data_IF_732253590193
#
_entry.id   IF_732253590193
#
_cell.length_a   1.000
_cell.length_b   1.000
_cell.length_c   1.000
_cell.angle_alpha   90.00
_cell.angle_beta   90.00
_cell.angle_gamma   90.00
#
_symmetry.space_group_name_H-M   'P 1'
#
loop_
_entity.id
_entity.type
_entity.pdbx_description
1 polymer ?
#
# COMPACT_ATOMS: atom_id res chain seq x y z
N UNK A 1 -17.34 16.33 -4.72
CA UNK A 1 -16.56 14.77 -4.89
C UNK A 1 -15.15 15.03 -4.36
N UNK A 2 -15.01 14.86 -2.61
CA UNK A 2 -13.92 14.71 -1.73
C UNK A 2 -13.07 13.31 -2.32
N UNK A 3 -12.38 13.55 -3.58
CA UNK A 3 -11.26 12.73 -4.33
C UNK A 3 -9.79 12.02 -2.94
N UNK A 4 -10.23 12.68 -1.93
CA UNK A 4 -8.63 12.07 -0.72
C UNK A 4 -8.94 10.81 -0.89
N UNK A 5 -7.77 10.35 -1.57
CA UNK A 5 -7.23 8.92 -1.70
C UNK A 5 -6.58 8.27 -0.17
N UNK A 6 -7.54 7.76 0.75
CA UNK A 6 -7.12 7.53 2.25
C UNK A 6 -6.17 6.42 1.88
N UNK A 7 -5.06 5.92 2.82
CA UNK A 7 -4.36 4.77 3.15
C UNK A 7 -5.30 3.67 3.25
N UNK A 8 -6.58 3.45 3.56
CA UNK A 8 -7.65 2.46 3.79
C UNK A 8 -8.16 1.91 2.39
N UNK A 9 -8.41 2.98 1.76
CA UNK A 9 -8.80 3.18 0.70
C UNK A 9 -8.00 2.89 -0.74
N UNK A 10 -6.66 2.83 -0.23
CA UNK A 10 -5.47 2.06 -1.47
C UNK A 10 -5.53 0.59 -0.91
N UNK A 11 -5.18 0.46 0.07
CA UNK A 11 -5.28 -0.86 1.58
C UNK A 11 -6.36 -1.81 0.86
N UNK A 12 -7.80 -1.85 0.74
CA UNK A 12 -9.23 -2.11 -0.20
C UNK A 12 -8.68 -1.57 -1.58
N UNK A 13 -8.16 -1.35 -2.63
CA UNK A 13 -8.35 -1.41 -3.98
C UNK A 13 -7.10 -2.56 -4.20
N UNK A 14 -5.99 -2.11 -3.68
CA UNK A 14 -4.59 -3.47 -3.25
C UNK A 14 -5.52 -4.54 -3.40
N UNK A 15 -5.98 -5.18 -1.93
CA UNK A 15 -6.78 -6.30 -2.21
C UNK A 15 -7.47 -6.94 -3.01
N UNK A 16 -8.29 -6.33 -3.44
CA UNK A 16 -9.50 -6.07 -4.44
C UNK A 16 -8.86 -6.87 -5.62
N UNK A 17 -7.46 -6.31 -6.25
CA UNK A 17 -7.12 -7.16 -7.16
C UNK A 17 -5.86 -7.78 -6.85
N UNK A 18 -5.75 -8.12 -5.60
CA UNK A 18 -5.06 -9.62 -4.75
C UNK A 18 -5.60 -10.80 -5.46
N UNK A 19 -5.19 -11.84 -6.41
CA UNK A 19 -6.06 -12.82 -6.76
C UNK A 19 -6.12 -14.08 -5.84
N UNK A 20 -5.19 -13.91 -4.74
CA UNK A 20 -5.27 -14.55 -3.53
C UNK A 20 -6.90 -15.00 -2.96
N UNK A 21 -7.15 -16.14 -2.52
CA UNK A 21 -8.54 -16.62 -1.90
C UNK A 21 -8.07 -16.16 -0.16
N UNK A 22 -8.67 -15.27 -0.09
CA UNK A 22 -8.09 -14.87 2.28
C UNK A 22 -9.52 -15.52 2.08
N UNK A 23 -9.31 -15.84 3.36
CA UNK A 23 -10.46 -16.43 4.26
C UNK A 23 -10.52 -15.03 4.66
N UNK A 24 -11.76 -14.30 5.92
CA UNK A 24 -12.15 -13.25 6.23
C UNK A 24 -11.22 -12.62 6.94
N UNK A 25 -10.41 -13.19 7.73
CA UNK A 25 -9.60 -13.35 8.75
C UNK A 25 -8.12 -13.10 8.33
N UNK A 26 -7.49 -13.82 7.59
CA UNK A 26 -7.04 -13.07 6.59
C UNK A 26 -6.58 -11.80 5.62
N UNK A 27 -7.75 -11.24 5.03
CA UNK A 27 -8.30 -10.40 4.63
C UNK A 27 -7.98 -9.42 5.22
N UNK A 28 -8.55 -9.42 6.84
CA UNK A 28 -8.61 -8.21 7.89
C UNK A 28 -7.23 -7.95 8.17
N UNK A 29 -6.82 -8.84 8.91
CA UNK A 29 -5.01 -8.77 8.79
C UNK A 29 -3.92 -8.19 7.72
N UNK A 30 -4.10 -8.67 6.42
CA UNK A 30 -3.27 -7.60 5.82
C UNK A 30 -3.82 -6.62 4.89
N UNK A 31 -5.37 -6.03 5.40
CA UNK A 31 -5.92 -4.84 5.61
C UNK A 31 -5.06 -4.42 6.21
N UNK A 32 -5.24 -4.50 7.84
CA UNK A 32 -4.41 -3.45 8.58
C UNK A 32 -3.42 -3.51 8.28
N UNK A 33 -2.30 -4.28 7.98
CA UNK A 33 -0.79 -4.00 7.71
C UNK A 33 -0.52 -2.82 6.34
N UNK A 34 -1.26 -3.59 5.15
CA UNK A 34 -1.31 -2.42 4.29
C UNK A 34 -1.56 -1.15 3.96
N UNK A 35 -2.50 -1.16 5.18
CA UNK A 35 -3.23 0.45 5.62
C UNK A 35 -2.21 1.13 6.61
N UNK A 36 -1.28 0.60 7.32
CA UNK A 36 -0.01 1.36 7.82
C UNK A 36 1.19 1.47 6.86
N UNK A 37 1.62 0.37 5.83
CA UNK A 37 2.44 0.98 4.84
C UNK A 37 2.14 1.61 4.34
N UNK A 38 0.75 1.89 3.95
CA UNK A 38 0.31 3.37 2.89
C UNK A 38 0.35 4.46 3.33
N UNK A 39 -0.07 4.48 4.70
CA UNK A 39 -0.15 5.77 4.99
C UNK A 39 1.12 6.24 5.78
N UNK A 40 2.71 5.35 5.82
CA UNK A 40 3.85 5.59 6.12
C UNK A 40 4.38 6.11 4.70
N UNK A 41 3.89 5.62 3.74
CA UNK A 41 3.68 5.88 2.31
C UNK A 41 3.76 7.22 1.76
N UNK A 42 2.56 7.74 1.91
CA UNK A 42 1.38 8.91 1.97
C UNK A 42 2.39 9.96 2.73
N UNK A 43 2.84 9.63 3.84
CA UNK A 43 3.31 10.52 4.57
C UNK A 43 4.85 11.08 4.15
N UNK A 44 5.87 10.64 3.22
CA UNK A 44 6.65 10.84 2.89
C UNK A 44 6.74 11.76 1.97
N UNK A 45 7.40 13.10 1.77
CA UNK A 45 8.25 13.96 0.90
C UNK A 45 8.05 13.20 -0.24
N UNK A 46 7.98 14.07 -1.85
CA UNK A 46 8.20 13.50 -2.65
C UNK A 46 9.69 13.05 -3.37
N UNK A 47 10.85 13.71 -2.22
CA UNK A 47 12.18 13.36 -2.23
C UNK A 47 12.48 11.87 -1.76
N UNK A 48 11.87 11.79 -0.36
CA UNK A 48 12.08 10.24 0.33
C UNK A 48 10.98 9.40 -0.48
N UNK A 49 10.37 9.39 -1.19
CA UNK A 49 9.58 8.63 -1.89
C UNK A 49 10.01 8.29 -3.63
N UNK A 50 10.85 9.17 -3.79
CA UNK A 50 11.30 8.34 -5.30
C UNK A 50 12.50 7.74 -5.11
N UNK A 51 13.51 8.32 -3.77
CA UNK A 51 14.61 7.58 -3.21
C UNK A 51 13.85 5.90 -2.49
N UNK A 52 12.90 6.28 -2.08
CA UNK A 52 12.31 4.29 -2.06
C UNK A 52 12.36 3.71 -3.25
N UNK A 53 11.47 4.45 -4.03
CA UNK A 53 11.26 3.99 -5.62
C UNK A 53 12.78 3.14 -6.04
N UNK A 54 13.94 4.06 -5.87
CA UNK A 54 15.31 4.09 -6.53
C UNK A 54 15.86 2.86 -5.25
N UNK A 55 15.52 2.56 -4.63
CA UNK A 55 15.48 1.74 -3.35
C UNK A 55 15.46 0.24 -4.16
N UNK A 56 13.99 0.38 -4.12
CA UNK A 56 12.92 -0.88 -4.54
C UNK A 56 13.78 -1.31 -5.75
N UNK A 57 14.11 -0.29 -6.61
CA UNK A 57 14.81 -1.01 -8.15
C UNK A 57 15.93 -1.61 -7.91
N UNK A 58 16.84 -0.88 -7.18
CA UNK A 58 18.16 -1.57 -6.93
C UNK A 58 17.98 -2.96 -6.13
N UNK A 59 16.55 -2.94 -5.43
CA UNK A 59 16.66 -4.70 -5.41
C UNK A 59 16.07 -5.17 -5.84
N UNK A 60 16.04 -4.66 -7.11
CA UNK A 60 15.26 -6.08 -8.16
C UNK A 60 13.76 -5.78 -8.51
N UNK A 61 13.07 -5.27 -7.60
CA UNK A 61 11.57 -4.92 -7.85
C UNK A 61 11.24 -4.08 -8.60
N UNK A 62 10.57 -4.51 -9.53
CA UNK A 62 9.59 -3.43 -10.57
C UNK A 62 8.10 -3.38 -10.77
#
# INVERSE_FOLDING_TARGET
MDTELTPTQLAIEFLRRDPAALTPAQYLKKLKVLELEFADLMALSALELREEIDHAWRLGIH
#
